data_IF_641062276303
#
_entry.id   IF_641062276303
#
_cell.length_a   1.000
_cell.length_b   1.000
_cell.length_c   1.000
_cell.angle_alpha   90.00
_cell.angle_beta   90.00
_cell.angle_gamma   90.00
#
_symmetry.space_group_name_H-M   'P 1'
#
loop_
_entity.id
_entity.type
_entity.pdbx_description
1 polymer ?
#
# COMPACT_ATOMS: atom_id res chain seq x y z
N UNK A 1 3.62 3.35 -36.18
CA UNK A 1 2.93 2.50 -35.98
C UNK A 1 3.56 1.00 -34.91
N UNK A 2 4.86 1.59 -34.56
CA UNK A 2 5.61 0.58 -33.52
C UNK A 2 5.78 0.68 -32.52
N UNK A 3 5.18 2.05 -32.09
CA UNK A 3 5.75 2.84 -30.86
C UNK A 3 4.12 2.75 -29.78
N UNK A 4 3.37 2.87 -30.76
CA UNK A 4 1.80 2.70 -30.00
C UNK A 4 1.58 1.26 -29.72
N UNK A 5 1.93 0.30 -30.30
CA UNK A 5 1.74 -1.02 -29.85
C UNK A 5 2.42 -1.64 -28.63
N UNK A 6 3.70 -1.27 -28.60
CA UNK A 6 5.09 -1.31 -27.46
C UNK A 6 4.11 -0.66 -26.60
N UNK A 7 3.33 0.58 -26.61
CA UNK A 7 3.04 1.45 -25.16
C UNK A 7 1.64 0.76 -24.37
N UNK A 8 0.74 -0.34 -25.58
CA UNK A 8 -0.07 -0.59 -25.12
C UNK A 8 -0.18 -1.90 -24.59
N UNK A 9 1.34 -2.39 -24.77
CA UNK A 9 1.15 -3.79 -24.13
C UNK A 9 1.88 -3.44 -23.22
N UNK A 10 2.91 -2.53 -22.70
CA UNK A 10 3.34 -1.98 -21.68
C UNK A 10 2.19 -1.82 -20.59
N UNK A 11 1.31 -0.88 -20.86
CA UNK A 11 -0.07 -0.26 -19.68
C UNK A 11 -0.83 -1.83 -19.83
N UNK A 12 -0.98 -2.64 -21.04
CA UNK A 12 -1.75 -4.15 -20.56
C UNK A 12 -0.65 -4.71 -19.00
N UNK A 13 0.54 -4.69 -19.16
CA UNK A 13 1.58 -5.94 -18.17
C UNK A 13 1.43 -5.20 -16.98
N UNK A 14 1.45 -3.40 -17.02
CA UNK A 14 1.33 -2.91 -15.54
C UNK A 14 0.00 -3.04 -15.03
N UNK A 15 -1.26 -3.15 -15.75
CA UNK A 15 -2.56 -3.68 -14.87
C UNK A 15 -2.41 -4.67 -14.62
N UNK A 16 -2.13 -5.89 -15.63
CA UNK A 16 -1.99 -7.53 -15.11
C UNK A 16 -0.96 -7.06 -13.67
N UNK A 17 -0.06 -6.36 -13.62
CA UNK A 17 0.65 -6.60 -12.31
C UNK A 17 0.07 -5.96 -11.27
N UNK A 18 -0.70 -4.66 -11.31
CA UNK A 18 -1.60 -4.23 -10.57
C UNK A 18 -2.70 -5.26 -10.31
N UNK A 19 -3.36 -5.40 -10.77
CA UNK A 19 -4.62 -6.37 -10.39
C UNK A 19 -3.58 -7.92 -9.53
N UNK A 20 -2.87 -8.50 -10.38
CA UNK A 20 -2.35 -9.72 -9.37
C UNK A 20 -1.78 -9.23 -7.91
N UNK A 21 -1.22 -8.11 -8.02
CA UNK A 21 -0.69 -7.33 -7.08
C UNK A 21 -1.93 -7.25 -5.55
N UNK A 22 -2.68 -6.56 -5.97
CA UNK A 22 -4.04 -6.62 -5.20
C UNK A 22 -4.85 -7.77 -4.84
N UNK A 23 -4.92 -8.82 -6.08
CA UNK A 23 -5.40 -10.05 -5.84
C UNK A 23 -5.01 -10.44 -4.49
N UNK A 24 -3.56 -10.85 -5.06
CA UNK A 24 -2.79 -11.04 -3.98
C UNK A 24 -2.64 -10.22 -2.22
N UNK A 25 -2.70 -9.08 -2.15
CA UNK A 25 -2.87 -8.24 -1.30
C UNK A 25 -4.27 -8.74 -0.29
N UNK A 26 -5.16 -8.56 -1.27
CA UNK A 26 -6.46 -9.07 -0.55
C UNK A 26 -6.56 -10.34 0.20
N UNK A 27 -5.96 -11.60 -0.64
CA UNK A 27 -5.95 -12.87 -0.29
C UNK A 27 -5.95 -13.20 1.51
N UNK A 28 -6.75 -13.55 2.14
CA UNK A 28 -6.77 -14.07 3.25
C UNK A 28 -6.16 -12.81 4.16
N UNK A 29 -6.38 -12.00 4.13
CA UNK A 29 -5.54 -10.13 4.72
C UNK A 29 -6.46 -10.19 6.19
N UNK A 30 -7.51 -10.61 6.20
CA UNK A 30 -8.33 -10.32 7.71
C UNK A 30 -7.93 -12.56 8.37
N UNK A 31 -7.37 -13.06 8.25
CA UNK A 31 -7.24 -14.71 8.51
C UNK A 31 -6.46 -14.76 9.86
N UNK A 32 -5.54 -13.73 9.94
CA UNK A 32 -4.97 -13.49 11.33
C UNK A 32 -5.24 -12.92 11.98
N UNK A 33 -5.34 -12.99 13.46
CA UNK A 33 -5.74 -11.58 14.42
C UNK A 33 -4.56 -10.71 14.38
N UNK A 34 -4.89 -9.61 14.92
CA UNK A 34 -3.92 -8.13 15.05
C UNK A 34 -2.91 -8.71 15.87
N UNK A 35 -1.83 -8.31 15.05
CA UNK A 35 -0.36 -8.17 16.04
C UNK A 35 -0.47 -6.70 16.55
N UNK A 36 0.69 -6.72 17.90
CA UNK A 36 1.06 -6.20 18.46
C UNK A 36 1.07 -4.84 18.51
N UNK A 37 1.78 -4.52 17.57
CA UNK A 37 2.01 -3.28 16.99
C UNK A 37 0.85 -2.51 15.87
N UNK A 38 0.20 -3.71 15.42
CA UNK A 38 -0.92 -3.00 14.59
C UNK A 38 -2.47 -2.90 15.83
N UNK A 39 -2.34 -3.87 16.94
CA UNK A 39 -3.36 -3.20 17.99
C UNK A 39 -2.96 -1.47 18.59
N UNK A 40 -1.49 -1.36 18.79
CA UNK A 40 -1.29 0.10 18.83
C UNK A 40 -1.19 1.23 17.79
N UNK A 41 -1.54 0.64 16.72
CA UNK A 41 -1.70 0.92 15.53
C UNK A 41 -3.34 1.65 15.51
N UNK A 42 -4.76 0.86 15.83
CA UNK A 42 -5.56 1.07 15.74
C UNK A 42 -5.75 1.49 17.25
N UNK A 43 -5.18 1.55 17.92
CA UNK A 43 -5.40 2.31 19.70
C UNK A 43 -5.26 3.81 18.95
N UNK A 44 -4.15 3.96 18.57
CA UNK A 44 -3.79 5.37 18.30
C UNK A 44 -5.23 6.18 17.32
N UNK A 45 -5.25 5.31 15.91
CA UNK A 45 -5.95 5.65 15.03
C UNK A 45 -7.93 5.79 15.70
N UNK A 46 -8.27 5.47 16.89
CA UNK A 46 -9.41 5.64 17.40
C UNK A 46 -9.54 6.52 18.35
N UNK A 47 -8.58 7.46 19.00
CA UNK A 47 -8.38 8.39 19.71
C UNK A 47 -9.33 9.80 18.80
N UNK A 48 -9.38 10.29 19.42
CA UNK A 48 -9.57 12.15 18.99
C UNK A 48 -8.59 12.49 19.02
N UNK A 49 -8.84 13.17 17.76
CA UNK A 49 -7.18 13.94 17.15
C UNK A 49 -6.11 14.96 17.64
N UNK A 50 -6.64 15.48 18.93
CA UNK A 50 -6.02 16.08 20.12
C UNK A 50 -5.03 14.96 21.33
N UNK A 51 -5.75 14.05 21.16
CA UNK A 51 -5.23 13.22 22.34
C UNK A 51 -3.94 12.64 21.45
N UNK A 52 -4.55 11.73 19.74
CA UNK A 52 -3.77 11.30 18.66
C UNK A 52 -2.67 11.87 18.71
N UNK A 53 -2.93 13.38 18.97
CA UNK A 53 -1.47 14.34 18.26
C UNK A 53 -0.71 14.77 19.31
N UNK A 54 -1.10 14.63 20.91
CA UNK A 54 -0.43 14.82 22.09
C UNK A 54 0.47 13.14 22.00
N UNK A 55 -0.32 12.09 21.97
CA UNK A 55 0.07 10.79 22.33
C UNK A 55 1.41 10.39 20.93
N UNK A 56 0.88 10.91 20.07
CA UNK A 56 2.61 10.68 18.99
C UNK A 56 3.28 11.80 18.94
N UNK A 57 3.06 12.98 19.72
CA UNK A 57 4.07 13.70 19.64
C UNK A 57 4.97 13.15 21.22
N UNK A 58 4.50 11.87 21.85
CA UNK A 58 5.63 11.88 22.75
C UNK A 58 5.94 10.08 22.28
N UNK A 59 5.55 9.57 20.79
CA UNK A 59 6.00 8.42 20.40
C UNK A 59 7.50 8.89 19.42
N UNK A 60 7.74 7.72 19.15
CA UNK A 60 8.89 7.68 17.87
C UNK A 60 8.14 8.10 16.89
N UNK A 61 7.10 7.40 16.58
CA UNK A 61 6.55 7.49 15.18
C UNK A 61 5.30 8.89 14.54
N UNK A 62 5.67 9.32 13.82
CA UNK A 62 5.12 10.55 13.52
C UNK A 62 3.77 10.45 12.82
N UNK A 63 2.72 10.98 13.43
CA UNK A 63 1.05 11.57 13.32
C UNK A 63 0.44 10.84 11.96
N UNK A 64 1.66 10.94 10.82
CA UNK A 64 0.60 11.09 9.48
C UNK A 64 -0.27 9.69 9.30
N UNK A 65 0.31 8.71 9.38
CA UNK A 65 -0.21 7.42 9.02
C UNK A 65 -1.37 7.05 10.17
N UNK A 66 -1.50 7.97 11.51
CA UNK A 66 -2.57 7.28 12.19
C UNK A 66 -3.64 8.73 12.15
N UNK A 67 -3.54 10.01 11.52
CA UNK A 67 -4.45 10.63 11.26
C UNK A 67 -4.95 9.96 9.79
N UNK A 68 -4.63 9.44 8.90
CA UNK A 68 -4.88 9.12 7.55
C UNK A 68 -5.53 7.78 8.08
N UNK A 69 -5.37 7.03 8.79
CA UNK A 69 -6.27 5.74 9.40
C UNK A 69 -6.92 6.00 10.11
N UNK A 70 -7.11 7.25 11.13
CA UNK A 70 -8.36 7.70 11.85
C UNK A 70 -9.54 7.85 11.39
N UNK A 71 -9.18 8.94 10.11
CA UNK A 71 -10.58 9.21 8.81
C UNK A 71 -11.03 8.18 8.17
N UNK A 72 -10.12 7.00 7.96
CA UNK A 72 -10.56 5.21 7.32
C UNK A 72 -11.74 4.80 8.18
N UNK A 73 -10.98 5.08 9.17
CA UNK A 73 -11.64 4.22 10.05
C UNK A 73 -12.84 4.45 10.66
N UNK A 74 -13.12 5.85 10.78
CA UNK A 74 -14.50 6.15 11.31
C UNK A 74 -15.84 5.46 10.01
N UNK A 75 -15.98 5.62 9.03
CA UNK A 75 -17.10 4.82 8.53
C UNK A 75 -16.78 3.62 7.77
N UNK A 76 -15.26 2.92 8.22
CA UNK A 76 -15.32 1.65 7.93
C UNK A 76 -15.19 0.75 9.08
N UNK A 77 -14.92 1.07 10.23
CA UNK A 77 -14.28 1.10 11.89
C UNK A 77 -12.85 0.11 11.25
N UNK A 78 -12.46 -0.05 12.70
CA UNK A 78 -11.23 -0.22 12.99
C UNK A 78 -10.60 -2.14 13.17
N UNK A 79 -11.65 -2.39 12.58
CA UNK A 79 -11.68 -4.38 12.89
C UNK A 79 -10.13 -4.57 11.22
N UNK A 80 -9.55 -5.74 11.60
CA UNK A 80 -8.46 -6.07 11.47
C UNK A 80 -8.53 -5.87 9.74
N UNK A 81 -9.22 -6.37 8.63
CA UNK A 81 -9.89 -6.50 7.17
C UNK A 81 -9.91 -5.13 6.79
N UNK A 82 -10.24 -3.60 8.02
CA UNK A 82 -10.55 -2.43 7.45
C UNK A 82 -9.06 -1.88 7.14
N UNK A 83 -8.19 -1.94 8.63
CA UNK A 83 -7.14 -1.50 8.75
C UNK A 83 -5.84 -2.08 7.85
N UNK A 84 -5.59 -3.12 7.46
CA UNK A 84 -4.74 -3.83 6.88
C UNK A 84 -5.07 -3.58 5.11
N UNK A 85 -6.41 -3.18 4.83
CA UNK A 85 -6.94 -2.91 3.64
C UNK A 85 -6.47 -1.22 3.11
N UNK A 86 -6.60 -0.40 4.31
CA UNK A 86 -5.91 0.87 4.27
C UNK A 86 -4.46 0.64 3.72
N UNK A 87 -4.20 -0.01 4.52
CA UNK A 87 -2.06 -0.31 3.73
C UNK A 87 -2.47 -1.03 2.78
N UNK A 88 -3.04 -1.50 2.20
CA UNK A 88 -2.34 -2.71 0.91
C UNK A 88 -2.90 -1.54 -0.05
N UNK A 89 -4.03 -0.75 0.18
CA UNK A 89 -4.16 0.25 -1.22
C UNK A 89 -3.24 1.38 -1.46
N UNK A 90 -3.05 1.98 0.17
CA UNK A 90 -1.62 2.88 -0.36
C UNK A 90 -0.01 2.34 -0.90
N UNK A 91 -0.29 0.61 -0.52
CA UNK A 91 0.53 -0.28 -1.40
C UNK A 91 0.73 0.16 -2.56
N UNK A 92 -0.41 -0.11 -3.19
CA UNK A 92 -0.66 0.01 -4.40
C UNK A 92 0.00 0.74 -5.28
N UNK A 93 -0.05 2.16 -4.59
CA UNK A 93 0.78 3.28 -5.25
C UNK A 93 2.33 3.16 -5.57
N UNK A 94 2.90 2.34 -4.68
CA UNK A 94 4.29 2.03 -4.79
C UNK A 94 4.62 1.76 -6.62
N UNK A 95 3.91 0.32 -6.44
CA UNK A 95 3.92 -0.40 -8.17
C UNK A 95 4.25 0.82 -8.86
N UNK A 96 3.24 1.10 -9.42
CA UNK A 96 3.21 2.54 -10.68
C UNK A 96 4.26 3.78 -10.32
N UNK A 97 4.62 4.09 -8.97
CA UNK A 97 6.02 5.01 -8.37
C UNK A 97 7.02 4.45 -8.70
N UNK A 98 7.34 3.17 -8.60
CA UNK A 98 8.68 2.31 -8.49
C UNK A 98 8.55 2.01 -10.28
N UNK A 99 7.77 1.42 -10.71
CA UNK A 99 8.10 1.34 -12.55
C UNK A 99 8.39 3.29 -13.08
N UNK A 100 7.36 3.79 -12.93
CA UNK A 100 8.31 5.21 -13.22
C UNK A 100 9.48 5.89 -12.45
N UNK A 101 9.72 5.56 -11.58
CA UNK A 101 11.48 5.37 -11.26
C UNK A 101 12.15 4.83 -12.19
N UNK A 102 12.01 3.67 -11.89
CA UNK A 102 12.95 2.34 -12.45
C UNK A 102 13.11 2.81 -13.95
N UNK A 103 12.22 3.00 -14.74
CA UNK A 103 12.37 3.08 -16.04
C UNK A 103 13.30 4.78 -16.72
N UNK A 104 13.32 5.29 -15.41
CA UNK A 104 14.67 6.51 -15.63
C UNK A 104 16.12 6.05 -15.48
N UNK A 105 15.84 4.84 -14.45
CA UNK A 105 17.43 4.38 -14.62
C UNK A 105 17.97 3.49 -15.30
N UNK A 106 17.21 2.52 -15.41
CA UNK A 106 17.27 1.47 -16.29
C UNK A 106 16.47 1.33 -17.56
N UNK A 107 16.51 1.41 -18.53
CA UNK A 107 15.45 2.17 -19.87
C UNK A 107 15.35 0.12 -20.26
N UNK A 108 14.19 -0.03 -20.69
CA UNK A 108 13.78 -0.94 -21.55
C UNK A 108 12.90 -2.11 -20.34
N UNK A 109 13.00 -3.56 -20.72
CA UNK A 109 12.38 -4.74 -20.38
C UNK A 109 12.47 -5.00 -19.26
N UNK A 110 13.79 -4.68 -18.59
CA UNK A 110 14.27 -4.95 -17.27
C UNK A 110 12.76 -4.22 -15.61
N UNK A 111 12.80 -3.12 -16.65
CA UNK A 111 11.45 -2.22 -15.40
C UNK A 111 10.62 -2.94 -15.42
N UNK A 112 10.01 -3.36 -16.32
CA UNK A 112 8.76 -4.18 -16.33
C UNK A 112 9.25 -5.78 -15.56
N UNK A 113 10.13 -6.56 -15.54
CA UNK A 113 10.67 -7.27 -14.53
C UNK A 113 10.44 -7.07 -13.28
N UNK A 114 11.65 -6.08 -13.26
CA UNK A 114 11.57 -4.65 -11.63
C UNK A 114 10.14 -4.99 -11.16
N UNK A 115 9.42 -4.38 -11.54
CA UNK A 115 8.07 -4.03 -11.22
C UNK A 115 6.99 -5.18 -10.90
N UNK A 116 7.34 -6.19 -11.48
CA UNK A 116 6.56 -7.23 -11.57
C UNK A 116 7.29 -7.93 -10.26
N UNK A 117 8.78 -7.94 -10.41
CA UNK A 117 8.78 -8.94 -8.92
C UNK A 117 8.65 -8.44 -7.55
N UNK A 118 8.50 -6.51 -7.73
CA UNK A 118 8.35 -6.03 -6.33
C UNK A 118 6.87 -6.43 -6.19
N UNK A 119 5.56 -6.04 -7.04
CA UNK A 119 4.54 -6.60 -7.02
C UNK A 119 4.07 -7.90 -6.28
N UNK A 120 4.74 -9.18 -6.50
CA UNK A 120 4.38 -10.44 -6.04
C UNK A 120 5.57 -10.76 -5.01
N UNK A 121 6.51 -9.37 -4.10
CA UNK A 121 7.28 -10.26 -3.51
C UNK A 121 6.50 -9.73 -2.22
N UNK A 122 6.85 -11.02 -1.21
CA UNK A 122 6.40 -11.04 0.11
C UNK A 122 6.87 -10.23 0.93
N UNK A 123 8.02 -9.68 1.07
CA UNK A 123 7.78 -8.50 2.02
C UNK A 123 7.73 -6.78 1.52
N UNK A 124 7.08 -6.63 0.32
CA UNK A 124 6.25 -5.61 -0.06
C UNK A 124 4.82 -5.70 -0.32
#
# INVERSE_FOLDING_TARGET
>A
MGNQRRDTLVNRVLLATLLVAFALRLFRLDFQALWWDEGDTVYFATQNLPALTSATAADIHPPLYYYLLHFWTEPLGPGAFSVRFFSALISMLTIPLFYQLDRKLVPGRVSLLAVSLLAISPFH
#
